data_IF_165444497480
#
_entry.id   IF_165444497480
#
_cell.length_a   1.000
_cell.length_b   1.000
_cell.length_c   1.000
_cell.angle_alpha   90.00
_cell.angle_beta   90.00
_cell.angle_gamma   90.00
#
_symmetry.space_group_name_H-M   'P 1'
#
loop_
_entity.id
_entity.type
_entity.pdbx_description
1 polymer ?
#
# COMPACT_ATOMS: atom_id res chain seq x y z
N UNK A 1 1.44 21.42 9.25
CA UNK A 1 1.88 20.83 8.71
C UNK A 1 0.61 19.36 8.61
N UNK A 2 0.24 18.93 7.01
CA UNK A 2 -0.12 17.67 7.31
C UNK A 2 0.58 17.23 5.68
N UNK A 3 1.58 16.23 6.08
CA UNK A 3 2.30 14.96 5.33
C UNK A 3 1.32 14.41 4.12
N UNK A 4 1.39 14.11 2.93
CA UNK A 4 0.43 13.86 2.49
C UNK A 4 0.60 13.16 0.78
N UNK A 5 0.14 11.76 0.59
CA UNK A 5 0.91 11.17 -0.77
C UNK A 5 -0.43 10.30 -1.00
N UNK A 6 -1.03 10.55 -2.52
CA UNK A 6 -2.40 10.18 -2.82
C UNK A 6 -3.47 9.86 -2.43
N UNK A 7 -3.99 10.65 -0.80
CA UNK A 7 -5.14 10.40 -0.24
C UNK A 7 -5.76 9.41 -0.22
N UNK A 8 -5.35 8.06 0.15
CA UNK A 8 -6.12 7.06 0.05
C UNK A 8 -6.21 6.25 1.41
N UNK A 9 -5.75 7.32 2.63
CA UNK A 9 -5.97 7.12 3.94
C UNK A 9 -7.62 6.86 4.27
N UNK A 10 -8.30 5.98 4.95
CA UNK A 10 -9.42 5.38 4.97
C UNK A 10 -10.16 6.49 6.46
N UNK A 11 -9.16 6.62 7.33
CA UNK A 11 -9.62 6.90 8.48
C UNK A 11 -9.70 8.58 8.80
N UNK A 12 -9.65 9.34 8.11
CA UNK A 12 -9.15 10.40 8.22
C UNK A 12 -8.02 11.12 8.45
N UNK A 13 -6.87 10.48 8.77
CA UNK A 13 -5.33 10.65 9.15
C UNK A 13 -4.74 11.65 7.93
N UNK A 14 -5.06 11.58 6.69
CA UNK A 14 -4.76 12.14 5.74
C UNK A 14 -5.03 13.84 5.24
N UNK A 15 -6.00 14.52 5.91
CA UNK A 15 -6.77 15.62 5.76
C UNK A 15 -6.85 15.89 7.00
N UNK A 16 -7.48 17.42 6.88
CA UNK A 16 -7.61 17.93 7.94
C UNK A 16 -8.73 17.43 8.66
N UNK A 17 -8.79 17.72 10.05
CA UNK A 17 -10.05 16.97 10.40
C UNK A 17 -11.31 18.22 11.33
N UNK A 18 -11.83 19.13 10.80
CA UNK A 18 -12.59 20.26 10.87
C UNK A 18 -11.76 21.65 10.75
N UNK A 19 -11.80 22.71 11.61
CA UNK A 19 -11.67 23.95 11.27
C UNK A 19 -11.16 24.54 12.61
N UNK A 20 -11.11 24.04 13.41
CA UNK A 20 -10.38 24.33 14.98
C UNK A 20 -9.31 23.86 15.22
N UNK A 21 -8.40 24.44 14.21
CA UNK A 21 -6.80 24.45 14.35
C UNK A 21 -6.48 25.59 14.57
N UNK A 22 -5.58 26.07 15.86
CA UNK A 22 -5.12 26.59 16.42
C UNK A 22 -3.94 27.78 15.51
N UNK A 23 -3.40 26.94 14.15
CA UNK A 23 -3.06 27.59 13.46
C UNK A 23 -3.46 27.06 12.03
N UNK A 24 -3.01 28.25 10.86
CA UNK A 24 -3.26 27.78 10.10
C UNK A 24 -2.29 26.19 9.48
N UNK A 25 -3.48 25.68 8.29
CA UNK A 25 -3.12 24.32 7.60
C UNK A 25 -2.95 24.34 6.58
N UNK A 26 -1.50 23.92 6.23
CA UNK A 26 -0.14 23.80 5.02
C UNK A 26 -0.77 22.27 4.94
N UNK A 27 -0.92 22.05 4.00
CA UNK A 27 -1.00 20.34 3.20
C UNK A 27 -0.10 20.46 2.45
N UNK A 28 1.08 19.42 2.46
CA UNK A 28 2.12 19.33 1.34
C UNK A 28 2.13 17.61 0.35
N UNK A 29 1.35 17.94 -0.84
CA UNK A 29 1.24 17.16 -1.35
C UNK A 29 2.30 16.58 -1.89
N UNK A 30 3.10 15.25 -1.62
CA UNK A 30 4.77 14.62 -2.16
C UNK A 30 4.45 14.09 -3.55
N UNK A 31 3.48 13.70 -4.13
CA UNK A 31 3.50 13.00 -4.74
C UNK A 31 4.31 13.53 -6.25
N UNK A 32 4.94 14.88 -6.56
CA UNK A 32 5.76 14.96 -6.93
C UNK A 32 6.96 14.66 -6.90
N UNK A 33 7.10 14.27 -5.65
CA UNK A 33 8.85 13.83 -5.13
C UNK A 33 8.81 11.99 -5.52
N UNK A 34 8.63 12.27 -6.89
CA UNK A 34 8.71 10.36 -7.24
C UNK A 34 10.40 10.12 -7.45
N UNK A 35 9.98 8.69 -7.24
CA UNK A 35 11.79 8.13 -7.15
C UNK A 35 11.64 6.94 -6.53
N UNK A 36 12.05 5.98 -7.58
CA UNK A 36 12.34 4.83 -6.90
C UNK A 36 14.17 4.27 -7.60
N UNK A 37 15.14 3.66 -6.84
CA UNK A 37 16.25 3.81 -6.71
C UNK A 37 16.69 2.04 -6.26
N UNK A 38 16.56 1.51 -7.28
CA UNK A 38 16.85 -0.24 -6.71
C UNK A 38 18.53 -0.35 -6.67
N UNK A 39 19.02 -0.89 -5.46
CA UNK A 39 20.23 -1.02 -5.09
C UNK A 39 20.65 -2.58 -4.33
N UNK A 40 21.87 -2.82 -4.42
CA UNK A 40 21.96 -4.38 -3.91
C UNK A 40 21.32 -5.33 -5.33
N UNK A 41 21.31 -5.06 -6.18
CA UNK A 41 21.02 -5.81 -7.43
C UNK A 41 19.26 -6.20 -7.42
N UNK A 42 18.95 -5.11 -6.81
CA UNK A 42 17.31 -4.93 -6.75
C UNK A 42 16.59 -5.70 -5.29
N UNK A 43 17.41 -6.35 -4.66
CA UNK A 43 17.51 -6.97 -3.26
C UNK A 43 16.78 -6.10 -2.07
N UNK A 44 17.00 -4.59 -2.63
CA UNK A 44 16.74 -3.68 -1.35
C UNK A 44 16.50 -2.59 -2.63
N UNK A 45 15.63 -1.48 -1.88
CA UNK A 45 15.14 -0.17 -2.76
C UNK A 45 15.01 1.19 -1.97
N UNK A 46 15.55 2.00 -2.47
CA UNK A 46 15.11 3.40 -1.87
C UNK A 46 13.93 3.85 -2.67
N UNK A 47 13.23 4.66 -1.80
CA UNK A 47 11.82 5.28 -2.47
C UNK A 47 11.62 6.71 -1.70
N UNK A 48 10.84 7.34 -2.91
CA UNK A 48 10.49 9.05 -2.61
C UNK A 48 9.58 9.24 -2.08
N UNK A 49 9.08 9.92 -1.76
CA UNK A 49 7.96 10.03 -1.07
C UNK A 49 6.69 10.03 -2.15
N UNK A 50 6.43 10.32 -3.46
CA UNK A 50 5.67 10.18 -4.43
C UNK A 50 5.60 8.34 -5.05
N UNK A 51 6.31 8.11 -4.72
CA UNK A 51 6.60 6.36 -5.36
C UNK A 51 5.61 5.31 -4.68
N UNK A 52 4.76 4.72 -5.91
CA UNK A 52 3.61 3.89 -5.75
C UNK A 52 4.06 2.88 -5.66
N UNK A 53 3.39 2.25 -4.97
CA UNK A 53 3.48 0.04 -4.88
C UNK A 53 3.48 -0.13 -6.23
N UNK A 54 2.46 0.55 -7.02
CA UNK A 54 2.40 0.09 -8.84
C UNK A 54 4.00 0.31 -9.67
N UNK A 55 3.99 1.23 -8.94
CA UNK A 55 5.58 1.49 -9.76
C UNK A 55 6.60 0.76 -9.11
N UNK A 56 6.41 0.62 -8.22
CA UNK A 56 7.41 -0.12 -7.92
C UNK A 56 7.38 -1.81 -8.30
N UNK A 57 6.28 -2.38 -8.59
CA UNK A 57 6.06 -3.54 -8.49
C UNK A 57 6.22 -4.00 -10.03
N UNK A 58 5.93 -2.94 -10.80
CA UNK A 58 6.17 -3.29 -12.23
C UNK A 58 8.34 -3.08 -12.54
N UNK A 59 8.53 -2.21 -11.97
CA UNK A 59 10.13 -2.07 -11.72
C UNK A 59 11.11 -2.98 -10.93
N UNK A 60 10.34 -3.65 -10.40
CA UNK A 60 10.95 -4.96 -9.72
C UNK A 60 10.72 -6.71 -10.44
N UNK A 61 9.53 -6.02 -11.10
CA UNK A 61 9.38 -7.78 -12.41
C UNK A 61 10.59 -7.73 -13.39
N UNK A 62 10.96 -6.99 -13.57
CA UNK A 62 12.30 -7.41 -14.82
C UNK A 62 13.44 -8.37 -13.88
N UNK A 63 13.40 -7.88 -12.53
CA UNK A 63 14.45 -8.28 -12.06
C UNK A 63 13.64 -9.87 -10.99
N UNK A 64 12.83 -9.95 -11.17
CA UNK A 64 12.53 -11.36 -10.86
C UNK A 64 12.29 -11.67 -9.08
N UNK A 65 11.85 -9.60 -9.00
CA UNK A 65 11.55 -9.37 -7.77
C UNK A 65 10.02 -8.83 -6.90
N UNK A 66 9.38 -8.66 -6.12
CA UNK A 66 8.29 -8.53 -5.43
C UNK A 66 8.20 -7.36 -4.91
N UNK A 67 7.49 -6.50 -4.40
CA UNK A 67 7.60 -5.48 -3.43
C UNK A 67 7.37 -6.27 -1.77
N UNK A 68 7.31 -5.52 -0.63
CA UNK A 68 7.10 -5.90 0.63
C UNK A 68 5.53 -5.73 0.72
N UNK A 69 4.77 -5.33 0.09
CA UNK A 69 3.49 -4.66 0.26
C UNK A 69 2.76 -4.97 -1.32
N UNK A 70 1.21 -5.84 -0.96
CA UNK A 70 0.08 -5.38 -2.07
C UNK A 70 -1.15 -5.37 -1.44
N UNK A 71 -1.82 -4.15 -1.16
CA UNK A 71 -2.82 -4.03 -0.72
C UNK A 71 -3.64 -3.09 -1.48
N UNK A 72 -5.28 -3.06 -1.61
CA UNK A 72 -6.51 -3.19 -2.33
C UNK A 72 -6.06 -1.96 -2.95
N UNK A 73 -5.65 -0.64 -2.50
CA UNK A 73 -5.42 0.77 -3.39
C UNK A 73 -3.96 0.45 -3.99
N UNK A 74 -2.66 -0.56 -3.93
CA UNK A 74 -1.92 -0.28 -5.01
C UNK A 74 -2.34 0.19 -6.31
N UNK A 75 -3.54 -0.59 -6.86
CA UNK A 75 -3.92 -0.32 -8.67
C UNK A 75 -4.26 1.07 -8.38
N UNK A 76 -4.81 1.99 -7.16
CA UNK A 76 -5.46 3.16 -7.22
C UNK A 76 -4.37 4.18 -6.73
N UNK A 77 -2.74 4.13 -6.87
CA UNK A 77 -1.78 5.03 -6.64
C UNK A 77 -1.36 5.30 -5.37
N UNK A 78 -1.33 4.05 -4.28
CA UNK A 78 -1.15 4.42 -3.09
C UNK A 78 0.20 4.28 -2.90
N UNK A 79 1.07 5.81 -2.22
CA UNK A 79 1.94 5.68 -2.37
C UNK A 79 3.08 4.44 -1.30
N UNK A 80 4.18 4.46 -1.36
CA UNK A 80 5.39 3.59 -0.67
C UNK A 80 5.18 3.75 1.07
N UNK A 81 5.69 5.44 1.32
CA UNK A 81 6.07 5.68 1.87
C UNK A 81 4.80 6.10 2.84
N UNK A 82 3.84 6.37 2.47
CA UNK A 82 2.33 6.38 2.88
C UNK A 82 1.94 5.20 3.80
N UNK A 83 2.10 3.64 3.29
CA UNK A 83 2.35 2.21 3.70
C UNK A 83 3.08 2.24 5.16
N UNK A 84 4.15 2.77 4.64
CA UNK A 84 5.30 3.31 6.19
C UNK A 84 4.59 3.86 7.22
N UNK A 85 4.72 4.51 6.96
CA UNK A 85 3.74 5.68 7.87
C UNK A 85 2.77 5.37 8.68
N UNK A 86 1.89 4.30 8.26
CA UNK A 86 0.81 3.92 8.15
C UNK A 86 0.54 1.98 9.35
N UNK A 87 2.06 2.08 8.79
CA UNK A 87 2.33 0.61 9.02
C UNK A 87 0.44 -0.46 8.34
N UNK A 88 0.71 -0.15 6.94
CA UNK A 88 -0.37 -0.74 6.12
C UNK A 88 0.43 -2.72 5.95
N UNK A 89 -1.05 -3.18 6.45
CA UNK A 89 -0.69 -4.08 5.86
C UNK A 89 -1.73 -5.14 5.26
N UNK A 90 -1.48 -5.66 4.01
CA UNK A 90 -1.72 -5.69 2.57
C UNK A 90 -2.79 -7.30 2.71
N UNK A 91 -2.77 -8.54 1.48
CA UNK A 91 -3.21 -9.42 1.32
C UNK A 91 -2.12 -10.34 1.53
N UNK A 92 -0.51 -9.81 1.55
CA UNK A 92 0.28 -10.63 1.83
C UNK A 92 0.39 -11.34 3.02
N UNK A 93 0.27 -12.72 3.45
CA UNK A 93 -0.28 -13.34 4.86
C UNK A 93 2.03 -13.47 5.34
N UNK A 94 2.66 -13.76 4.10
CA UNK A 94 4.26 -13.93 4.31
C UNK A 94 4.67 -12.55 4.33
N UNK A 95 3.87 -11.30 4.57
CA UNK A 95 4.86 -10.17 4.85
C UNK A 95 3.79 -9.22 5.70
N UNK A 96 4.47 -9.03 6.87
CA UNK A 96 4.06 -7.64 8.43
C UNK A 96 3.97 -7.09 7.83
N UNK A 97 2.78 -5.76 8.32
CA UNK A 97 3.06 -4.01 8.44
C UNK A 97 3.75 -3.74 7.78
N UNK A 98 4.16 -3.03 6.12
CA UNK A 98 4.75 -2.27 6.10
C UNK A 98 6.06 -1.38 7.04
N UNK A 99 7.15 -1.86 6.75
CA UNK A 99 8.14 -1.36 8.32
C UNK A 99 9.43 -1.47 7.32
N UNK A 100 10.32 -0.15 8.01
CA UNK A 100 11.56 -0.32 7.99
C UNK A 100 12.04 0.45 9.03
N UNK A 101 13.93 0.03 9.67
CA UNK A 101 14.34 0.65 10.27
C UNK A 101 14.92 2.11 9.95
N UNK A 102 14.70 2.11 8.45
CA UNK A 102 15.72 2.78 7.45
C UNK A 102 15.02 4.23 6.71
N UNK A 103 15.01 5.11 7.32
CA UNK A 103 14.69 6.01 6.70
C UNK A 103 16.09 7.87 6.73
N UNK A 104 15.52 8.27 5.35
CA UNK A 104 15.54 9.96 6.11
C UNK A 104 14.46 10.88 6.13
N UNK A 105 14.37 11.80 7.09
CA UNK A 105 12.96 12.12 7.60
C UNK A 105 13.58 13.36 8.31
N UNK A 106 12.78 14.26 8.21
CA UNK A 106 12.69 16.03 9.40
C UNK A 106 11.92 15.61 10.32
N UNK A 107 12.19 15.87 11.52
CA UNK A 107 11.55 16.50 12.57
C UNK A 107 11.63 17.77 13.23
N UNK A 108 10.96 18.35 14.35
CA UNK A 108 10.97 18.87 15.28
C UNK A 108 11.99 18.70 16.25
N UNK A 109 12.71 18.95 16.29
CA UNK A 109 13.53 18.63 18.10
C UNK A 109 12.61 19.37 19.29
N UNK A 110 12.94 19.39 20.70
CA UNK A 110 12.13 19.37 21.64
C UNK A 110 12.32 20.92 21.53
N UNK A 111 12.71 21.73 21.45
CA UNK A 111 13.25 23.67 21.26
C UNK A 111 12.59 23.62 20.13
N UNK A 112 11.85 22.93 18.91
CA UNK A 112 11.03 23.56 17.75
C UNK A 112 11.93 23.84 16.87
N UNK A 113 13.18 23.22 16.57
CA UNK A 113 14.25 23.51 16.10
C UNK A 113 13.74 22.22 14.83
N UNK A 114 14.00 22.92 13.21
CA UNK A 114 13.98 21.17 11.81
C UNK A 114 15.13 21.16 11.70
N UNK A 115 15.43 19.34 12.63
CA UNK A 115 16.48 18.98 12.20
C UNK A 115 15.64 17.41 10.64
N UNK A 116 16.90 17.24 10.05
CA UNK A 116 17.36 16.13 8.78
C UNK A 116 18.01 15.01 9.87
N UNK A 117 17.19 13.64 9.48
CA UNK A 117 17.76 12.88 10.43
C UNK A 117 18.06 11.59 8.73
N UNK A 118 19.38 11.43 8.68
CA UNK A 118 19.75 10.59 7.83
C UNK A 118 19.76 9.32 8.56
N UNK A 119 19.12 8.10 8.24
CA UNK A 119 18.86 6.63 8.68
C UNK A 119 18.97 5.62 7.61
N UNK A 120 18.94 6.23 6.57
CA UNK A 120 18.96 5.42 5.25
C UNK A 120 20.35 3.99 5.53
N UNK A 121 21.48 4.75 6.21
CA UNK A 121 22.53 3.51 5.64
C UNK A 121 22.78 3.84 4.50
N UNK A 122 22.98 5.15 3.82
CA UNK A 122 23.82 5.36 2.88
C UNK A 122 24.39 6.78 3.11
N UNK A 123 25.31 6.95 2.72
CA UNK A 123 26.44 8.13 2.94
C UNK A 123 25.86 9.16 1.94
N UNK A 124 25.33 10.58 1.83
CA UNK A 124 24.54 11.30 1.36
C UNK A 124 25.37 12.51 1.49
N UNK A 125 26.27 12.67 2.58
CA UNK A 125 26.51 14.26 2.65
C UNK A 125 26.46 14.69 4.46
N UNK A 126 26.61 15.57 4.54
CA UNK A 126 26.57 16.29 5.86
C UNK A 126 26.04 17.42 5.92
N UNK A 127 25.66 18.09 4.96
CA UNK A 127 24.46 18.95 4.75
C UNK A 127 23.16 18.80 4.51
N UNK A 128 21.89 19.40 4.70
CA UNK A 128 20.88 19.08 4.10
C UNK A 128 20.48 19.13 2.87
N UNK A 129 21.13 20.04 2.46
CA UNK A 129 20.97 20.40 0.75
C UNK A 129 22.16 19.56 -0.25
N UNK A 130 22.74 18.98 0.88
CA UNK A 130 23.92 17.81 -0.04
C UNK A 130 23.08 16.56 -0.19
N UNK A 131 22.54 15.82 1.10
CA UNK A 131 22.03 14.94 1.45
C UNK A 131 20.73 14.81 0.45
N UNK A 132 20.12 16.23 0.18
CA UNK A 132 18.68 16.16 -0.44
C UNK A 132 18.89 15.72 -1.86
N UNK A 133 20.07 16.42 -2.21
CA UNK A 133 20.67 16.87 -3.82
C UNK A 133 21.02 15.16 -4.36
N UNK A 134 22.05 14.21 -3.41
CA UNK A 134 22.47 13.30 -3.68
C UNK A 134 21.56 12.54 -3.72
N UNK A 135 20.61 12.48 -2.60
CA UNK A 135 19.43 11.19 -2.66
C UNK A 135 18.73 11.57 -4.51
N UNK A 136 18.07 12.79 -4.82
CA UNK A 136 17.23 12.89 -5.49
C UNK A 136 18.01 12.35 -6.72
N UNK A 137 19.27 13.18 -7.05
CA UNK A 137 19.79 12.46 -8.32
C UNK A 137 20.12 11.40 -8.35
N UNK A 138 20.00 10.75 -7.01
CA UNK A 138 21.03 9.43 -7.24
C UNK A 138 22.33 9.18 -7.38
N UNK A 139 23.03 10.64 -6.84
CA UNK A 139 24.81 11.01 -6.62
C UNK A 139 25.52 9.87 -5.88
N UNK A 140 25.23 8.64 -5.75
CA UNK A 140 25.88 7.63 -4.21
C UNK A 140 26.32 6.18 -5.35
N UNK A 141 26.89 5.82 -4.65
CA UNK A 141 27.69 4.53 -5.24
C UNK A 141 27.35 3.04 -4.53
N UNK A 142 27.76 1.70 -4.50
CA UNK A 142 27.62 1.14 -4.10
C UNK A 142 28.42 0.87 -2.85
N UNK A 143 29.66 1.40 -2.76
CA UNK A 143 30.35 1.85 -1.65
C UNK A 143 30.12 2.80 -0.46
N UNK A 144 29.17 3.59 -1.26
CA UNK A 144 28.76 4.65 0.02
C UNK A 144 26.93 3.86 0.66
N UNK A 145 26.75 2.87 0.26
CA UNK A 145 25.75 1.99 0.96
C UNK A 145 26.07 0.84 2.10
N UNK A 146 25.58 1.01 3.44
CA UNK A 146 26.05 0.33 4.12
C UNK A 146 25.37 -0.68 4.69
N UNK A 147 25.86 -2.04 4.33
CA UNK A 147 25.23 -3.58 4.70
C UNK A 147 24.88 -3.93 5.97
N UNK A 148 23.67 -4.41 6.10
CA UNK A 148 23.12 -5.09 7.43
C UNK A 148 22.90 -3.39 8.51
N UNK A 149 22.78 -2.37 7.32
CA UNK A 149 22.31 -1.52 9.06
C UNK A 149 20.99 -1.33 9.69
N UNK A 150 20.24 -1.41 8.96
CA UNK A 150 18.72 -1.89 9.24
C UNK A 150 18.07 -2.78 9.26
N UNK A 151 16.35 -3.38 9.34
CA UNK A 151 15.32 -3.93 9.07
C UNK A 151 14.96 -3.40 8.04
N UNK A 152 14.95 -3.96 6.93
CA UNK A 152 14.13 -3.67 5.55
C UNK A 152 12.73 -4.03 5.43
N UNK A 153 12.34 -4.82 6.45
CA UNK A 153 11.01 -5.60 6.74
C UNK A 153 10.75 -6.17 8.24
N UNK A 154 9.83 -6.40 8.84
CA UNK A 154 9.29 -7.17 9.46
C UNK A 154 9.45 -8.20 9.06
N UNK A 155 10.93 -8.79 10.03
CA UNK A 155 11.37 -10.07 9.45
C UNK A 155 10.90 -11.28 10.47
N UNK A 156 10.15 -10.82 11.51
CA UNK A 156 9.84 -11.71 12.94
C UNK A 156 8.18 -12.32 12.07
N UNK A 157 7.80 -11.90 11.09
CA UNK A 157 6.40 -11.84 11.21
C UNK A 157 5.87 -13.08 10.85
N UNK A 158 6.14 -13.89 10.33
CA UNK A 158 5.70 -15.03 9.61
C UNK A 158 5.97 -15.87 10.83
N UNK A 159 6.85 -15.77 11.58
CA UNK A 159 6.67 -16.92 12.80
C UNK A 159 5.48 -16.30 13.76
N UNK A 160 5.41 -14.75 14.06
CA UNK A 160 4.20 -14.20 14.60
C UNK A 160 2.90 -14.65 14.30
N UNK A 161 2.57 -14.69 12.51
CA UNK A 161 1.08 -15.08 12.14
C UNK A 161 0.83 -16.62 12.43
N UNK A 162 2.06 -16.95 12.98
CA UNK A 162 1.82 -18.70 12.59
C UNK A 162 1.56 -18.93 14.28
N UNK A 163 1.42 -17.86 15.43
CA UNK A 163 1.07 -18.32 16.99
C UNK A 163 -0.50 -18.16 17.05
N UNK A 164 -1.38 -19.40 16.22
CA UNK A 164 -2.30 -19.28 16.40
C UNK A 164 -3.37 -19.12 17.46
N UNK A 165 -2.73 -19.74 18.82
CA UNK A 165 -3.19 -19.93 19.92
C UNK A 165 -3.08 -18.50 21.33
N UNK A 166 -1.82 -17.67 19.99
CA UNK A 166 -2.02 -16.38 21.31
C UNK A 166 -2.98 -15.65 21.15
N UNK A 167 -3.68 -15.26 22.43
CA UNK A 167 -4.76 -14.69 22.34
C UNK A 167 -4.47 -13.04 22.06
N UNK A 168 -3.67 -12.39 21.39
CA UNK A 168 -3.45 -11.78 20.48
C UNK A 168 -3.37 -11.26 19.18
N UNK A 169 -3.39 -10.30 18.68
CA UNK A 169 -4.16 -10.09 17.32
C UNK A 169 -2.45 -9.81 16.31
N UNK A 170 -2.79 -10.89 15.25
CA UNK A 170 -1.36 -10.99 14.47
C UNK A 170 -0.75 -9.44 14.12
N UNK A 171 -1.29 -8.40 14.04
CA UNK A 171 -1.68 -7.16 14.10
C UNK A 171 -2.69 -6.16 13.65
N UNK A 172 -1.75 -4.90 14.21
CA UNK A 172 -2.50 -4.10 14.54
C UNK A 172 -1.93 -2.21 14.78
N UNK A 173 -2.27 -1.57 14.39
CA UNK A 173 -1.63 0.18 14.16
C UNK A 173 -0.84 0.52 15.32
N UNK A 174 -1.41 0.02 16.47
CA UNK A 174 -0.98 0.74 18.01
C UNK A 174 0.20 -0.37 18.27
N UNK A 175 0.96 -1.21 17.90
CA UNK A 175 1.10 -2.34 18.53
C UNK A 175 2.80 -1.60 18.26
N UNK A 176 3.70 -1.16 19.27
CA UNK A 176 4.53 -0.62 19.77
C UNK A 176 6.02 -1.17 18.96
N UNK A 177 6.37 -2.85 18.96
CA UNK A 177 6.94 -3.18 17.92
C UNK A 177 7.66 -2.86 16.84
N UNK A 178 6.27 -2.40 16.32
CA UNK A 178 6.23 -2.17 15.22
C UNK A 178 6.46 -0.38 14.81
N UNK A 179 6.48 0.34 15.79
CA UNK A 179 6.59 1.64 16.37
C UNK A 179 7.99 2.11 15.75
N UNK A 180 8.93 2.99 14.55
CA UNK A 180 10.27 2.84 14.94
C UNK A 180 10.56 4.10 13.54
N UNK A 181 10.53 6.00 14.06
CA UNK A 181 10.70 6.58 13.09
C UNK A 181 10.00 6.86 12.45
N UNK A 182 10.30 6.60 11.19
CA UNK A 182 9.36 6.61 10.10
C UNK A 182 8.26 5.75 9.68
N UNK A 183 8.31 4.46 10.38
CA UNK A 183 7.42 2.82 10.24
C UNK A 183 6.58 3.72 11.58
N UNK A 184 5.33 3.83 11.47
CA UNK A 184 3.87 4.17 12.29
C UNK A 184 4.09 5.51 13.06
N UNK A 185 4.70 6.60 11.75
CA UNK A 185 4.66 8.20 12.38
C UNK A 185 3.60 8.46 11.87
N UNK A 186 2.65 8.19 11.19
CA UNK A 186 1.43 8.75 11.04
C UNK A 186 1.19 10.56 10.57
N UNK A 187 2.63 11.06 9.77
CA UNK A 187 2.40 11.94 9.09
C UNK A 187 2.85 13.28 10.28
N UNK A 188 3.38 12.57 11.46
CA UNK A 188 4.28 13.48 12.66
C UNK A 188 5.57 14.00 11.97
N UNK A 189 6.16 13.13 11.22
CA UNK A 189 7.39 13.11 10.32
C UNK A 189 7.34 13.53 9.36
N UNK A 190 8.29 14.56 8.21
CA UNK A 190 8.42 14.54 7.16
C UNK A 190 9.46 13.62 6.37
N UNK A 191 8.65 12.55 5.98
CA UNK A 191 9.66 11.70 5.06
C UNK A 191 9.90 11.59 3.83
N UNK A 192 11.18 11.95 4.02
CA UNK A 192 11.85 12.50 2.60
C UNK A 192 12.05 10.91 1.67
N UNK A 193 12.43 9.74 2.16
CA UNK A 193 13.26 8.49 1.44
C UNK A 193 12.94 7.62 2.87
N UNK A 194 13.02 6.30 2.19
CA UNK A 194 12.74 4.59 2.89
C UNK A 194 13.60 4.06 1.91
N UNK A 195 14.45 3.16 2.85
CA UNK A 195 15.20 2.31 2.07
C UNK A 195 14.24 1.05 2.89
N UNK A 196 14.43 -0.51 1.93
CA UNK A 196 13.25 -1.37 1.95
C UNK A 196 13.62 -2.71 1.07
N UNK A 197 13.57 -3.76 2.09
CA UNK A 197 13.80 -5.03 1.32
C UNK A 197 12.56 -5.72 0.01
N UNK A 198 13.38 -5.94 -0.96
CA UNK A 198 12.52 -6.82 -2.13
C UNK A 198 12.35 -8.22 -1.35
N UNK A 199 11.42 -8.94 -2.43
CA UNK A 199 11.36 -10.40 -2.20
C UNK A 199 11.61 -11.12 -3.63
N UNK A 200 11.81 -12.37 -3.77
CA UNK A 200 12.05 -13.16 -4.75
C UNK A 200 10.40 -13.29 -4.94
N UNK A 201 9.88 -13.57 -6.84
CA UNK A 201 8.89 -13.14 -7.12
C UNK A 201 8.81 -14.81 -7.03
N UNK A 202 7.39 -15.12 -6.60
CA UNK A 202 6.65 -16.04 -6.85
C UNK A 202 6.35 -16.73 -8.56
N UNK A 203 6.83 -17.69 -8.86
CA UNK A 203 6.54 -18.02 -10.05
C UNK A 203 5.70 -19.02 -10.45
N UNK A 204 4.85 -19.97 -9.43
CA UNK A 204 4.49 -20.98 -9.52
C UNK A 204 3.10 -20.65 -8.31
N UNK A 205 1.91 -19.80 -8.75
CA UNK A 205 1.60 -19.56 -8.18
C UNK A 205 0.15 -20.26 -8.47
N UNK A 206 -1.06 -20.57 -7.61
CA UNK A 206 -2.93 -21.08 -7.57
C UNK A 206 -3.61 -20.63 -7.12
N UNK A 207 -4.58 -20.29 -7.71
CA UNK A 207 -5.58 -19.45 -6.81
C UNK A 207 -6.86 -20.78 -6.50
N UNK A 208 -7.05 -20.81 -5.17
CA UNK A 208 -8.14 -21.75 -4.91
C UNK A 208 -9.37 -20.83 -4.58
N UNK A 209 -10.63 -21.49 -5.12
CA UNK A 209 -12.05 -20.40 -4.81
C UNK A 209 -12.54 -21.90 -3.56
N UNK A 210 -12.94 -21.30 -2.37
CA UNK A 210 -13.40 -21.86 -0.91
C UNK A 210 -14.91 -21.40 -0.63
N UNK A 211 -15.71 -22.09 -1.31
CA UNK A 211 -17.01 -21.77 -1.17
C UNK A 211 -17.86 -22.60 0.38
N UNK A 212 -18.13 -21.86 1.56
CA UNK A 212 -19.05 -22.54 2.61
C UNK A 212 -19.91 -21.94 3.17
N UNK A 213 -20.96 -21.91 3.93
CA UNK A 213 -21.69 -21.79 4.68
C UNK A 213 -21.74 -21.41 6.20
N UNK A 214 -20.08 -22.33 6.66
CA UNK A 214 -19.96 -22.35 7.99
C UNK A 214 -18.74 -21.69 8.19
N UNK A 215 -18.63 -20.83 8.78
CA UNK A 215 -17.60 -20.32 9.11
C UNK A 215 -16.31 -20.85 10.18
N UNK A 216 -16.76 -21.83 10.83
CA UNK A 216 -15.65 -22.58 11.54
C UNK A 216 -15.00 -23.50 10.70
N UNK A 217 -15.75 -24.17 9.16
CA UNK A 217 -14.59 -24.30 8.32
C UNK A 217 -13.60 -23.37 7.70
N UNK A 218 -14.11 -22.23 7.31
CA UNK A 218 -12.54 -21.45 7.23
C UNK A 218 -11.65 -21.35 7.69
N UNK A 219 -12.47 -21.11 9.20
CA UNK A 219 -11.44 -20.99 10.85
C UNK A 219 -10.13 -22.25 10.98
N UNK A 220 -10.95 -23.49 10.55
CA UNK A 220 -10.17 -24.87 10.68
C UNK A 220 -9.14 -24.71 9.17
N UNK A 221 -9.69 -24.54 8.23
CA UNK A 221 -8.66 -24.28 7.00
C UNK A 221 -7.26 -23.37 7.48
N UNK A 222 -7.54 -22.08 8.23
CA UNK A 222 -7.04 -21.23 8.45
C UNK A 222 -5.50 -21.69 9.19
N UNK A 223 -6.13 -22.64 10.74
CA UNK A 223 -5.54 -22.89 11.53
C UNK A 223 -4.93 -24.00 11.11
N UNK A 224 -5.25 -24.40 10.26
CA UNK A 224 -4.24 -25.92 9.75
C UNK A 224 -2.91 -25.35 8.53
N UNK A 225 -3.26 -24.84 7.62
CA UNK A 225 -2.38 -23.86 7.01
C UNK A 225 -1.02 -23.15 8.10
N UNK A 226 -1.48 -22.44 8.74
CA UNK A 226 -0.97 -21.50 9.88
C UNK A 226 0.10 -22.66 11.02
N UNK A 227 -0.48 -24.00 11.17
CA UNK A 227 -0.02 -24.72 12.32
C UNK A 227 1.15 -25.66 11.43
N UNK A 228 0.64 -26.53 10.12
CA UNK A 228 1.27 -27.43 9.84
C UNK A 228 1.72 -26.98 8.13
N UNK A 229 1.41 -25.92 6.82
CA UNK A 229 1.75 -25.82 6.42
C UNK A 229 3.46 -25.90 6.23
N UNK A 230 4.26 -26.21 5.15
CA UNK A 230 5.70 -25.50 5.24
C UNK A 230 5.64 -24.25 4.89
N UNK A 231 5.08 -24.32 3.68
CA UNK A 231 4.93 -22.85 3.09
C UNK A 231 4.13 -21.98 3.73
N UNK A 232 3.82 -20.98 3.77
CA UNK A 232 2.58 -19.82 4.11
C UNK A 232 2.48 -19.72 2.95
N UNK A 233 0.86 -19.42 2.48
CA UNK A 233 -0.13 -18.92 1.36
C UNK A 233 0.56 -18.03 1.02
N UNK A 234 0.25 -17.53 0.37
CA UNK A 234 0.97 -16.09 -0.34
C UNK A 234 0.18 -14.95 0.33
N UNK A 235 -1.92 -15.35 0.05
CA UNK A 235 -2.78 -14.90 0.42
C UNK A 235 -4.40 -15.42 0.53
N UNK A 236 -4.67 -15.05 1.47
CA UNK A 236 -5.76 -15.16 1.76
C UNK A 236 -7.09 -14.44 2.10
N UNK A 237 -8.07 -14.28 1.10
CA UNK A 237 -8.93 -13.03 1.39
C UNK A 237 -10.43 -13.55 1.59
N UNK A 238 -10.67 -13.31 2.85
CA UNK A 238 -12.38 -13.39 2.56
C UNK A 238 -12.84 -12.45 2.41
N UNK A 239 -14.46 -13.07 1.63
CA UNK A 239 -15.21 -12.27 0.73
C UNK A 239 -16.56 -13.01 1.34
N UNK A 240 -17.84 -11.83 2.26
CA UNK A 240 -18.91 -12.19 2.86
C UNK A 240 -20.15 -12.54 1.35
N UNK A 241 -21.07 -13.05 1.10
CA UNK A 241 -21.85 -13.11 0.71
C UNK A 241 -22.71 -11.28 0.08
N UNK A 242 -23.03 -10.75 1.19
CA UNK A 242 -23.27 -9.42 0.54
C UNK A 242 -22.31 -8.83 0.22
N UNK A 243 -21.19 -8.27 0.93
CA UNK A 243 -19.80 -7.82 -0.04
C UNK A 243 -19.84 -8.05 -1.30
N UNK A 244 -19.88 -9.39 -1.94
CA UNK A 244 -19.45 -10.29 -3.19
C UNK A 244 -21.06 -9.72 -4.30
N UNK A 245 -22.12 -9.68 -3.24
CA UNK A 245 -22.98 -9.48 -4.25
C UNK A 245 -23.59 -7.87 -4.37
N UNK A 246 -22.93 -6.69 -3.95
CA UNK A 246 -22.62 -5.26 -3.79
C UNK A 246 -21.76 -5.09 -4.69
N UNK A 247 -20.18 -6.11 -4.75
CA UNK A 247 -19.58 -6.19 -5.54
C UNK A 247 -19.77 -5.83 -6.87
N UNK A 248 -20.26 -7.56 -7.18
CA UNK A 248 -20.67 -7.87 -8.58
C UNK A 248 -22.00 -6.97 -9.15
N UNK A 249 -22.88 -6.14 -8.26
CA UNK A 249 -24.21 -5.51 -8.66
C UNK A 249 -23.06 -3.77 -9.20
N UNK A 250 -22.22 -2.94 -8.80
CA UNK A 250 -21.66 -1.89 -8.33
C UNK A 250 -20.21 -1.55 -9.53
N UNK A 251 -19.44 -2.72 -9.31
CA UNK A 251 -18.49 -2.99 -9.87
C UNK A 251 -18.03 -3.41 -11.34
N UNK A 252 -19.16 -3.28 -12.19
CA UNK A 252 -18.94 -4.12 -13.50
C UNK A 252 -18.28 -3.48 -14.23
N UNK A 253 -17.98 -1.73 -14.09
CA UNK A 253 -17.51 -1.24 -14.99
C UNK A 253 -15.80 -1.41 -14.81
N UNK A 254 -15.68 -1.01 -12.87
CA UNK A 254 -13.84 -1.71 -13.03
C UNK A 254 -13.86 -3.09 -13.35
N UNK A 255 -14.47 -3.93 -13.20
CA UNK A 255 -14.12 -5.33 -13.81
C UNK A 255 -13.70 -5.19 -15.22
N UNK A 256 -14.93 -4.56 -15.88
CA UNK A 256 -15.05 -4.55 -17.33
C UNK A 256 -13.42 -3.82 -17.74
N UNK A 257 -13.01 -3.09 -17.45
CA UNK A 257 -11.82 -2.36 -17.67
C UNK A 257 -10.53 -3.09 -16.97
N UNK A 258 -10.69 -3.96 -16.08
CA UNK A 258 -9.40 -4.61 -15.61
C UNK A 258 -9.25 -6.06 -16.30
N UNK A 259 -10.35 -6.26 -16.75
CA UNK A 259 -10.44 -7.57 -17.62
C UNK A 259 -9.95 -6.82 -19.28
N UNK A 260 -10.26 -5.65 -19.80
CA UNK A 260 -9.49 -5.71 -21.29
C UNK A 260 -8.50 -5.06 -21.10
N UNK A 261 -8.18 -4.05 -20.24
CA UNK A 261 -6.80 -3.09 -20.65
C UNK A 261 -5.88 -3.55 -18.98
N UNK A 262 -6.23 -3.88 -17.90
CA UNK A 262 -5.12 -4.69 -16.97
C UNK A 262 -5.61 -3.90 -16.13
N UNK A 263 -5.19 -3.90 -14.63
CA UNK A 263 -5.13 -3.18 -13.63
C UNK A 263 -4.41 -1.73 -13.38
N UNK A 264 -3.12 -1.87 -14.49
CA UNK A 264 -2.98 -0.52 -14.48
C UNK A 264 -3.44 0.69 -15.26
N UNK A 265 -4.29 0.44 -15.69
CA UNK A 265 -5.09 1.52 -16.37
C UNK A 265 -6.32 2.15 -15.49
N UNK A 266 -6.28 1.43 -14.21
CA UNK A 266 -7.26 2.38 -13.06
C UNK A 266 -6.92 3.72 -12.55
N UNK A 267 -5.84 3.87 -12.09
CA UNK A 267 -5.32 5.04 -11.77
C UNK A 267 -6.03 6.32 -13.12
N UNK A 268 -5.35 5.76 -14.17
CA UNK A 268 -6.05 6.91 -15.82
C UNK A 268 -7.50 7.12 -15.16
N UNK A 269 -8.16 5.83 -15.39
CA UNK A 269 -9.94 5.66 -15.11
C UNK A 269 -10.31 6.56 -13.88
N UNK A 270 -9.81 6.69 -12.61
CA UNK A 270 -9.99 7.19 -11.66
C UNK A 270 -9.76 8.58 -11.73
N UNK A 271 -8.35 9.07 -12.57
CA UNK A 271 -7.63 10.79 -12.61
C UNK A 271 -8.86 11.24 -13.44
N UNK A 272 -9.18 10.25 -14.65
CA UNK A 272 -10.13 10.75 -15.68
C UNK A 272 -11.79 11.69 -15.02
N UNK A 273 -12.23 10.25 -14.02
CA UNK A 273 -13.37 10.60 -13.14
C UNK A 273 -13.27 11.75 -12.72
N UNK A 274 -12.23 11.88 -11.75
CA UNK A 274 -12.20 12.93 -10.96
C UNK A 274 -12.31 13.91 -11.10
N UNK A 275 -11.61 14.35 -12.69
CA UNK A 275 -11.27 15.48 -13.45
C UNK A 275 -13.10 16.18 -14.50
N UNK A 276 -13.77 15.14 -14.45
CA UNK A 276 -14.82 14.89 -14.91
C UNK A 276 -15.96 15.33 -13.97
N UNK A 277 -16.01 15.36 -12.80
CA UNK A 277 -16.48 15.48 -11.77
C UNK A 277 -16.17 16.94 -11.33
N UNK A 278 -15.19 16.59 -11.21
CA UNK A 278 -14.16 18.52 -10.40
C UNK A 278 -15.27 19.35 -12.30
N UNK A 279 -15.16 19.36 -13.31
CA UNK A 279 -15.93 20.06 -14.41
C UNK A 279 -16.90 20.06 -14.18
N UNK A 280 -17.87 18.87 -13.53
CA UNK A 280 -19.62 18.94 -14.08
C UNK A 280 -20.17 19.62 -12.01
N UNK A 281 -19.09 19.51 -11.29
CA UNK A 281 -19.32 20.78 -10.03
C UNK A 281 -19.12 21.96 -10.49
N UNK A 282 -18.72 22.42 -11.40
CA UNK A 282 -18.67 23.91 -11.57
C UNK A 282 -20.06 24.27 -12.68
N UNK A 283 -20.67 23.03 -13.53
CA UNK A 283 -21.93 23.26 -13.94
C UNK A 283 -23.47 23.44 -13.09
N UNK A 284 -24.14 24.13 -12.95
CA UNK A 284 -25.45 24.18 -11.89
C UNK A 284 -26.55 23.07 -12.62
N UNK A 285 -26.21 22.75 -14.40
CA UNK A 285 -27.48 21.92 -14.28
C UNK A 285 -26.85 20.33 -14.50
N UNK A 286 -25.33 19.83 -14.22
CA UNK A 286 -25.27 18.61 -14.33
C UNK A 286 -25.20 18.06 -12.93
N UNK A 287 -25.85 16.87 -12.94
CA UNK A 287 -26.07 16.01 -11.30
C UNK A 287 -24.74 15.98 -11.34
N UNK A 288 -24.24 15.79 -9.41
CA UNK A 288 -23.09 15.80 -8.93
C UNK A 288 -22.90 14.00 -9.15
N UNK A 289 -21.79 13.94 -9.61
CA UNK A 289 -21.15 12.40 -9.35
C UNK A 289 -21.82 12.01 -10.94
N UNK A 290 -21.45 12.93 -11.91
CA UNK A 290 -21.98 12.65 -13.30
C UNK A 290 -20.92 11.01 -14.00
N UNK A 291 -20.14 11.30 -13.59
CA UNK A 291 -19.23 10.26 -14.18
C UNK A 291 -19.66 8.98 -13.69
N UNK A 292 -20.04 8.82 -12.51
CA UNK A 292 -20.69 7.56 -11.91
C UNK A 292 -21.88 6.89 -12.13
N UNK A 293 -23.20 8.00 -12.05
CA UNK A 293 -24.35 7.40 -12.87
C UNK A 293 -24.21 7.62 -14.19
N UNK A 294 -22.99 7.60 -15.36
CA UNK A 294 -23.19 7.73 -16.38
C UNK A 294 -22.68 6.23 -16.68
N UNK A 295 -21.82 6.05 -15.87
CA UNK A 295 -20.87 3.99 -15.89
C UNK A 295 -21.88 3.52 -15.43
N UNK A 296 -23.03 3.65 -14.15
CA UNK A 296 -23.91 3.22 -13.76
C UNK A 296 -25.29 2.61 -15.16
N UNK A 297 -25.15 3.65 -15.62
CA UNK A 297 -26.39 3.42 -16.48
C UNK A 297 -25.99 2.91 -18.11
N UNK A 298 -24.42 2.79 -18.29
CA UNK A 298 -24.10 1.93 -18.80
C UNK A 298 -24.03 0.79 -18.50
N UNK A 299 -23.57 0.37 -17.56
CA UNK A 299 -23.31 -1.31 -16.76
C UNK A 299 -24.75 -1.74 -16.57
N UNK A 300 -26.05 -0.56 -16.42
CA UNK A 300 -27.34 -1.68 -16.74
C UNK A 300 -27.21 -1.70 -18.33
N UNK A 301 -27.12 -1.58 -19.36
CA UNK A 301 -27.40 -2.26 -20.33
C UNK A 301 -26.79 -3.03 -20.74
N UNK A 302 -25.11 -3.31 -20.37
CA UNK A 302 -24.58 -4.07 -20.26
C UNK A 302 -24.90 -5.93 -19.56
N UNK A 303 -25.86 -5.90 -19.29
CA UNK A 303 -26.29 -7.09 -18.35
C UNK A 303 -25.93 -8.36 -18.84
N UNK A 304 -25.43 -8.56 -19.77
CA UNK A 304 -24.50 -10.21 -20.26
C UNK A 304 -23.55 -10.33 -19.80
N UNK A 305 -22.50 -9.70 -18.68
CA UNK A 305 -21.09 -10.04 -18.61
C UNK A 305 -20.59 -11.11 -17.58
N UNK A 306 -21.68 -11.52 -16.91
CA UNK A 306 -21.29 -12.61 -15.87
C UNK A 306 -22.79 -13.77 -16.20
N UNK A 307 -22.26 -14.96 -16.59
CA UNK A 307 -23.25 -15.96 -16.51
C UNK A 307 -22.29 -16.82 -15.08
N UNK A 308 -23.47 -17.73 -14.04
CA UNK A 308 -23.45 -18.33 -12.91
C UNK A 308 -21.74 -18.45 -12.38
N UNK A 309 -22.51 -18.09 -11.18
CA UNK A 309 -21.45 -18.29 -9.66
C UNK A 309 -22.66 -17.73 -8.48
N UNK A 310 -23.64 -18.58 -8.18
CA UNK A 310 -24.44 -18.18 -7.31
C UNK A 310 -24.17 -19.43 -6.29
N UNK A 311 -24.09 -19.09 -4.99
CA UNK A 311 -24.45 -19.66 -3.60
C UNK A 311 -23.48 -20.20 -3.05
N UNK A 312 -22.83 -19.60 -2.62
CA UNK A 312 -21.62 -19.47 -1.25
C UNK A 312 -20.52 -18.06 -1.07
N UNK A 313 -19.92 -18.80 0.57
CA UNK A 313 -19.17 -17.53 0.77
C UNK A 313 -17.76 -17.93 0.77
N UNK A 314 -17.01 -16.89 -0.42
CA UNK A 314 -16.09 -17.84 -0.62
C UNK A 314 -14.45 -16.88 0.06
N UNK A 315 -13.47 -17.86 0.47
CA UNK A 315 -12.12 -17.50 0.22
C UNK A 315 -11.52 -17.24 -1.02
N UNK A 316 -10.85 -16.49 -2.10
CA UNK A 316 -10.29 -16.53 -2.52
C UNK A 316 -8.57 -16.80 -2.39
N UNK A 317 -8.06 -17.92 -2.62
CA UNK A 317 -6.85 -18.86 -1.69
C UNK A 317 -5.40 -18.66 -2.50
N UNK A 318 -4.32 -17.79 -2.70
CA UNK A 318 -3.30 -18.13 -3.39
C UNK A 318 -2.25 -19.21 -2.54
N UNK A 319 -1.84 -19.87 -3.27
CA UNK A 319 -1.10 -21.00 -2.66
C UNK A 319 0.24 -20.48 -3.54
N UNK A 320 1.14 -21.03 -3.01
CA UNK A 320 2.28 -21.60 -4.22
C UNK A 320 2.48 -23.66 -4.12
#
# INVERSE_FOLDING_TARGET
MINQAANTGLTGGSTPNGNDYDREIVIINAMRIDGIQLINNASQVVCLPGSTLNELENKLKPYGREPHSVIGSSCIGASVIGGICNNSGGALVQRGPAYTEMALYAQLNEQGELELKNHLGIDLGSTPEEILINLQGHHYQQKDILQDFGKGHDHSYCNHVRQIDENSPARFNADSARHYEASGSAGKLAVFAVRLDTFPLESETAVFYIGTNQTDVLNDIRRQMLAHFEQLPISGEYIHRDAFDIAARYGKDTFWVIKKFGTHWLPKLFSLKANVDRLSKKVSFLPHHLSDKFLQLISKYYRNIYQRVYGSIGIAMNII
#
